data_IF_973877092035
#
_entry.id   IF_973877092035
#
_cell.length_a   1.000
_cell.length_b   1.000
_cell.length_c   1.000
_cell.angle_alpha   90.00
_cell.angle_beta   90.00
_cell.angle_gamma   90.00
#
_symmetry.space_group_name_H-M   'P 1'
#
loop_
_entity.id
_entity.type
_entity.pdbx_description
1 polymer ?
#
# COMPACT_ATOMS: atom_id res chain seq x y z
N UNK A 1 7.36 11.29 -6.98
CA UNK A 1 7.33 11.08 -6.20
C UNK A 1 6.21 9.56 -5.53
N UNK A 2 7.05 8.95 -3.89
CA UNK A 2 6.31 8.28 -3.63
C UNK A 2 4.67 8.55 -4.08
N UNK A 3 3.95 8.25 -4.38
CA UNK A 3 2.49 8.22 -4.33
C UNK A 3 2.23 7.66 -2.89
N UNK A 4 1.62 9.04 -2.75
CA UNK A 4 1.37 9.08 -0.70
C UNK A 4 0.02 8.97 -0.74
N UNK A 5 -0.80 7.97 -0.44
CA UNK A 5 -1.94 8.09 0.20
C UNK A 5 -2.25 8.27 1.54
N UNK A 6 -3.20 9.34 2.19
CA UNK A 6 -3.45 9.63 4.07
C UNK A 6 -4.91 8.89 3.65
N UNK A 7 -5.22 8.03 4.62
CA UNK A 7 -6.38 7.34 5.28
C UNK A 7 -6.54 7.03 6.41
N UNK A 8 -7.10 7.92 7.15
CA UNK A 8 -7.38 7.71 8.74
C UNK A 8 -6.16 7.71 9.48
N UNK A 9 -5.14 8.90 8.99
CA UNK A 9 -3.92 8.77 9.77
C UNK A 9 -2.95 8.02 9.31
N UNK A 10 -3.12 6.63 8.21
CA UNK A 10 -2.04 5.71 7.89
C UNK A 10 -1.87 6.25 6.16
N UNK A 11 -0.50 6.16 5.97
CA UNK A 11 -0.16 6.56 4.93
C UNK A 11 0.46 5.09 4.31
N UNK A 12 -0.29 5.65 2.79
CA UNK A 12 -0.47 4.38 1.41
C UNK A 12 0.57 5.00 0.23
N UNK A 13 1.45 3.70 0.60
CA UNK A 13 3.00 4.10 -0.56
C UNK A 13 3.51 3.34 -1.21
N UNK A 14 4.78 3.42 -2.39
CA UNK A 14 5.47 2.75 -2.67
C UNK A 14 7.27 2.67 -2.56
N UNK A 15 7.66 1.61 -2.23
CA UNK A 15 8.99 2.06 -2.52
C UNK A 15 9.44 2.04 -3.74
N UNK A 16 10.90 3.17 -3.93
CA UNK A 16 11.02 3.12 -5.57
C UNK A 16 12.29 1.88 -5.93
N UNK A 17 12.53 0.93 -4.90
CA UNK A 17 13.85 -0.13 -4.90
C UNK A 17 12.83 -1.31 -5.58
N UNK A 18 11.60 -1.53 -5.54
CA UNK A 18 10.84 -2.93 -5.17
C UNK A 18 10.48 -3.53 -6.91
N UNK A 19 10.62 -2.48 -7.86
CA UNK A 19 10.19 -2.71 -9.39
C UNK A 19 9.98 -3.95 -9.96
N UNK A 20 10.79 -5.49 -9.11
CA UNK A 20 10.79 -6.84 -9.65
C UNK A 20 10.09 -7.52 -8.54
N UNK A 21 8.68 -6.73 -8.09
CA UNK A 21 7.97 -7.49 -7.14
C UNK A 21 6.39 -7.41 -8.12
N UNK A 22 5.40 -7.92 -7.76
CA UNK A 22 4.23 -7.95 -8.07
C UNK A 22 3.54 -6.28 -7.38
N UNK A 23 2.25 -5.92 -8.02
CA UNK A 23 1.90 -4.53 -7.66
C UNK A 23 1.19 -4.76 -6.13
N UNK A 24 2.53 -3.92 -5.27
CA UNK A 24 1.64 -3.54 -4.22
C UNK A 24 1.80 -2.28 -3.12
N UNK A 25 1.32 -2.26 -1.93
CA UNK A 25 1.36 -0.96 -1.24
C UNK A 25 1.88 -1.26 -0.05
N UNK A 26 2.84 -0.47 0.84
CA UNK A 26 3.52 0.03 1.98
C UNK A 26 2.24 0.71 2.88
N UNK A 27 2.06 0.24 4.10
CA UNK A 27 1.26 0.99 5.02
C UNK A 27 1.83 1.31 6.50
N UNK A 28 1.81 2.33 6.79
CA UNK A 28 2.41 3.14 8.33
C UNK A 28 1.44 3.81 8.50
N UNK A 29 1.38 4.28 9.96
CA UNK A 29 0.50 5.44 10.85
C UNK A 29 1.68 6.59 10.32
N UNK A 30 1.48 8.06 10.28
CA UNK A 30 2.27 8.86 9.88
C UNK A 30 3.16 8.68 8.47
N UNK A 31 4.82 9.25 8.68
CA UNK A 31 5.00 9.40 7.47
C UNK A 31 5.89 7.78 7.23
N UNK A 32 6.42 7.37 5.94
CA UNK A 32 7.13 6.45 5.63
C UNK A 32 8.06 5.88 6.22
N UNK A 33 7.95 4.82 6.18
CA UNK A 33 9.65 3.99 7.35
C UNK A 33 9.74 2.36 7.19
N UNK A 34 10.29 1.70 7.48
CA UNK A 34 10.91 0.48 6.60
C UNK A 34 10.14 -0.72 7.36
N UNK A 35 9.31 -0.47 8.42
CA UNK A 35 8.63 -1.87 9.13
C UNK A 35 7.16 -1.86 8.63
N UNK A 36 6.95 -1.06 7.47
CA UNK A 36 5.54 -0.99 6.74
C UNK A 36 4.71 -2.25 7.25
N UNK A 37 3.64 -1.95 6.45
CA UNK A 37 2.91 -3.30 6.78
C UNK A 37 2.46 -3.11 5.47
N UNK A 38 3.24 -4.70 4.68
CA UNK A 38 2.94 -4.79 3.07
C UNK A 38 1.71 -5.78 2.50
N UNK A 39 0.95 -5.00 1.90
CA UNK A 39 -0.26 -5.68 0.89
C UNK A 39 0.07 -5.98 -0.21
N UNK A 40 -0.47 -7.04 -0.67
CA UNK A 40 -0.23 -7.36 -2.48
C UNK A 40 -1.55 -6.67 -2.84
N UNK A 41 -1.69 -5.86 -4.51
CA UNK A 41 -2.88 -5.80 -5.02
C UNK A 41 -3.25 -6.63 -5.68
N UNK A 42 -4.08 -7.58 -5.59
CA UNK A 42 -4.62 -8.65 -6.20
C UNK A 42 -5.80 -8.09 -6.85
N UNK A 43 -7.22 -9.63 -7.24
CA UNK A 43 -7.99 -9.34 -7.34
C UNK A 43 -8.70 -8.50 -6.22
N UNK A 44 -8.23 -9.24 -4.76
CA UNK A 44 -8.73 -8.93 -3.77
C UNK A 44 -7.19 -8.75 -2.96
N UNK A 45 -7.14 -7.06 -2.43
CA UNK A 45 -5.80 -7.42 -1.35
C UNK A 45 -5.60 -8.20 -0.61
N UNK A 46 -4.14 -8.70 -0.34
CA UNK A 46 -3.69 -9.54 0.42
C UNK A 46 -2.78 -9.38 1.33
N UNK A 47 -2.80 -9.27 2.48
CA UNK A 47 -2.21 -8.83 3.64
C UNK A 47 -0.85 -9.86 3.62
N UNK A 48 0.61 -9.39 3.13
CA UNK A 48 1.55 -9.80 3.21
C UNK A 48 1.88 -10.47 4.68
N UNK A 49 2.53 -9.08 5.58
CA UNK A 49 2.69 -8.83 6.84
C UNK A 49 2.69 -7.37 7.08
N UNK A 50 2.30 -7.59 8.39
CA UNK A 50 1.82 -6.52 9.41
C UNK A 50 2.36 -5.92 10.85
N UNK A 51 4.03 -5.82 10.10
CA UNK A 51 5.56 -5.32 10.89
C UNK A 51 4.93 -3.52 11.55
N UNK A 52 4.29 -2.95 10.80
CA UNK A 52 3.90 -1.86 11.32
C UNK A 52 2.56 -1.91 12.69
N UNK A 53 2.12 -3.12 12.92
CA UNK A 53 0.98 -3.22 14.14
C UNK A 53 -0.17 -2.41 13.67
N UNK A 54 -0.60 -2.26 12.37
CA UNK A 54 -1.51 -1.53 12.17
C UNK A 54 -2.62 -2.44 12.90
N UNK A 55 -3.66 -2.00 13.85
CA UNK A 55 -4.75 -2.68 14.56
C UNK A 55 -5.74 -3.75 13.58
N UNK A 56 -5.88 -4.12 13.68
CA UNK A 56 -7.21 -5.15 12.71
C UNK A 56 -8.45 -4.60 12.08
N UNK A 57 -9.19 -3.78 12.69
CA UNK A 57 -10.12 -2.92 12.71
C UNK A 57 -9.57 -2.05 11.40
N UNK A 58 -8.56 -1.44 11.39
CA UNK A 58 -8.27 -0.16 10.69
C UNK A 58 -7.58 -1.18 9.32
N UNK A 59 -6.71 -2.13 9.87
CA UNK A 59 -6.57 -2.89 8.71
C UNK A 59 -7.35 -3.20 7.74
N UNK A 60 -8.77 -3.84 8.18
CA UNK A 60 -9.78 -4.42 7.30
C UNK A 60 -10.27 -2.70 6.83
N UNK A 61 -10.36 -1.88 6.85
CA UNK A 61 -11.04 -0.83 6.35
C UNK A 61 -9.85 -0.14 5.81
N UNK A 62 -8.39 -0.24 5.68
CA UNK A 62 -7.22 -0.20 4.03
C UNK A 62 -7.78 -1.22 3.24
N UNK A 63 -8.19 -2.27 3.82
CA UNK A 63 -7.86 -3.55 2.03
C UNK A 63 -9.15 -3.10 2.00
N UNK A 64 -10.69 -2.78 2.43
CA UNK A 64 -11.90 -2.48 1.59
C UNK A 64 -11.38 -1.22 0.70
N UNK A 65 -10.40 -0.27 1.45
CA UNK A 65 -10.61 1.04 0.48
C UNK A 65 -9.27 0.66 -0.74
N UNK A 66 -8.27 -0.24 -0.46
CA UNK A 66 -7.49 -0.49 -1.46
C UNK A 66 -8.41 -1.33 -2.61
N UNK A 67 -9.08 -2.68 -2.46
CA UNK A 67 -10.21 -3.18 -3.06
C UNK A 67 -11.12 -2.18 -4.02
N UNK A 68 -11.93 -1.26 -3.49
CA UNK A 68 -12.44 -0.09 -4.14
C UNK A 68 -11.69 0.80 -5.29
N UNK A 69 -10.38 1.45 -4.80
CA UNK A 69 -9.60 1.76 -5.60
C UNK A 69 -8.54 1.25 -6.12
N UNK A 70 -8.82 -0.07 -6.50
CA UNK A 70 -7.35 -1.29 -7.12
C UNK A 70 -6.98 -0.41 -8.63
N UNK A 71 -8.23 0.30 -9.53
CA UNK A 71 -7.43 0.41 -10.69
C UNK A 71 -6.79 1.38 -10.31
N UNK A 72 -6.33 2.60 -9.62
CA UNK A 72 -6.00 3.64 -9.71
C UNK A 72 -4.70 3.56 -9.21
N UNK A 73 -4.56 2.65 -7.83
CA UNK A 73 -3.08 2.17 -7.56
C UNK A 73 -2.52 1.60 -8.77
N UNK A 74 -2.93 0.23 -9.31
CA UNK A 74 -2.61 -0.26 -10.80
C UNK A 74 -1.80 0.99 -11.83
N UNK A 75 -2.98 2.57 -12.23
CA UNK A 75 -2.39 2.64 -13.10
C UNK A 75 -0.98 3.58 -12.11
N UNK A 76 -1.31 4.11 -11.30
CA UNK A 76 -0.18 5.13 -10.14
C UNK A 76 0.95 4.05 -10.22
N UNK A 77 1.08 2.64 -9.92
CA UNK A 77 2.07 1.92 -10.08
C UNK A 77 2.77 1.77 -11.23
N UNK A 78 2.11 1.30 -12.13
CA UNK A 78 3.08 1.53 -13.63
C UNK A 78 3.25 3.24 -13.76
N UNK A 79 2.98 4.44 -13.39
CA UNK A 79 3.14 5.52 -13.81
C UNK A 79 4.35 5.89 -12.69
N UNK A 80 4.58 5.40 -11.59
CA UNK A 80 5.83 5.21 -10.75
C UNK A 80 6.70 4.51 -11.34
N UNK A 81 7.21 3.57 -11.67
CA UNK A 81 8.07 2.37 -12.12
C UNK A 81 8.30 2.02 -13.57
N UNK A 82 7.43 2.52 -14.46
CA UNK A 82 7.56 2.22 -16.01
C UNK A 82 8.05 3.58 -16.59
N UNK A 83 8.64 4.69 -15.98
CA UNK A 83 9.49 5.74 -16.22
C UNK A 83 10.80 5.67 -17.22
#
# INVERSE_FOLDING_TARGET
MPTVYSVMGYTIFFWSNENDEPIHVHVCKGAPKENATKIWIEAEPRLEHNKSRVPRKVLNKIMKWLAVNRALIIEQWHDHFNQ
#
